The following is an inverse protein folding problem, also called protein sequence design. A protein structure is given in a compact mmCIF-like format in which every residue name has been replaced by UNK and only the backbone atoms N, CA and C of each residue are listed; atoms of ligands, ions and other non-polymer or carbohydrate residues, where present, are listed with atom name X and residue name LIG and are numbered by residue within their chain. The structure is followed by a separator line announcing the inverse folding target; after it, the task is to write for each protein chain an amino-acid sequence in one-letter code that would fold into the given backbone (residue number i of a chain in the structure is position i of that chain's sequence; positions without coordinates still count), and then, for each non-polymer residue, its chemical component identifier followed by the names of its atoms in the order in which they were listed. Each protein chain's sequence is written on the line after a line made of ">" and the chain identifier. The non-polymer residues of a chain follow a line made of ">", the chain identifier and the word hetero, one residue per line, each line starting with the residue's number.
data_IF_926269517444
#
_entry.id   IF_926269517444
#
_cell.length_a   1.000
_cell.length_b   1.000
_cell.length_c   1.000
_cell.angle_alpha   90.00
_cell.angle_beta   90.00
_cell.angle_gamma   90.00
#
_symmetry.space_group_name_H-M   'P 1'
#
loop_
_entity.id
_entity.type
_entity.pdbx_description
1 polymer ?
#
# COMPACT_ATOMS: atom_id res chain seq x y z
N UNK A 1 -27.68 30.56 9.24
CA UNK A 1 -25.88 30.89 9.57
C UNK A 1 -24.82 29.45 9.29
N UNK A 2 -24.03 29.56 8.20
CA UNK A 2 -23.17 28.24 7.99
C UNK A 2 -22.14 28.12 9.19
N UNK A 3 -21.94 27.43 9.85
CA UNK A 3 -21.07 26.84 10.70
C UNK A 3 -19.66 26.89 9.72
N UNK A 4 -18.85 27.53 8.96
CA UNK A 4 -17.87 26.96 8.02
C UNK A 4 -16.94 26.63 9.46
N UNK A 5 -16.25 25.20 8.59
CA UNK A 5 -15.36 24.42 9.02
C UNK A 5 -14.35 25.71 9.43
N UNK A 6 -13.68 25.68 10.20
CA UNK A 6 -12.39 26.37 10.68
C UNK A 6 -11.28 25.43 9.70
N UNK A 7 -10.63 26.80 8.41
CA UNK A 7 -9.87 26.40 7.90
C UNK A 7 -8.54 25.50 7.97
N UNK A 8 -8.09 25.43 9.91
CA UNK A 8 -7.05 24.58 9.84
C UNK A 8 -7.67 22.86 10.51
N UNK A 9 -8.69 22.93 10.82
CA UNK A 9 -9.62 21.80 10.89
C UNK A 9 -9.52 21.08 9.36
N UNK A 10 -10.06 21.71 8.40
CA UNK A 10 -10.10 21.36 6.82
C UNK A 10 -9.20 21.28 6.32
N UNK A 11 -7.43 21.90 6.67
CA UNK A 11 -6.47 21.75 5.89
C UNK A 11 -5.75 20.77 6.87
N UNK A 12 -5.91 20.34 7.87
CA UNK A 12 -5.59 18.79 8.67
C UNK A 12 -5.96 17.82 8.39
N UNK A 13 -7.63 17.81 7.71
CA UNK A 13 -8.25 16.91 7.17
C UNK A 13 -7.63 16.09 5.42
N UNK A 14 -7.82 17.41 4.73
CA UNK A 14 -6.73 17.09 3.98
C UNK A 14 -5.52 16.46 3.59
N UNK A 15 -4.58 17.17 4.56
CA UNK A 15 -3.02 16.58 4.78
C UNK A 15 -3.15 15.60 5.40
N UNK A 16 -4.22 14.63 5.79
CA UNK A 16 -4.40 13.08 5.61
C UNK A 16 -4.53 12.22 5.00
N UNK A 17 -4.47 13.21 3.84
CA UNK A 17 -5.10 12.15 2.36
C UNK A 17 -4.12 12.68 1.84
N UNK A 18 -2.94 13.17 2.11
CA UNK A 18 -1.72 13.62 1.37
C UNK A 18 -1.15 11.78 1.30
N UNK A 19 -0.33 11.92 0.07
CA UNK A 19 0.62 10.74 0.75
C UNK A 19 1.80 11.23 1.15
N UNK A 20 2.01 10.68 2.08
CA UNK A 20 3.57 11.15 3.08
C UNK A 20 4.87 10.80 1.95
N UNK A 21 5.25 12.08 2.12
CA UNK A 21 6.71 11.99 1.54
C UNK A 21 7.70 11.27 2.31
N UNK A 22 8.01 10.59 0.71
CA UNK A 22 9.06 9.31 1.47
C UNK A 22 8.61 8.26 0.90
N UNK A 23 7.42 8.28 1.09
CA UNK A 23 6.85 6.75 0.46
C UNK A 23 6.73 6.23 -0.74
N UNK A 24 7.44 4.22 -0.55
CA UNK A 24 7.89 4.02 -1.70
C UNK A 24 7.25 3.30 -2.27
N UNK A 25 7.17 2.37 -3.52
CA UNK A 25 6.35 1.55 -4.59
C UNK A 25 7.57 1.11 -5.07
N UNK A 26 6.52 -0.27 -6.15
CA UNK A 26 7.56 -0.70 -6.46
C UNK A 26 6.29 -1.10 -8.31
N UNK A 27 7.21 -1.14 -9.37
CA UNK A 27 6.20 -0.73 -10.47
C UNK A 27 7.10 -1.64 -11.51
N UNK A 28 6.05 -1.96 -12.49
CA UNK A 28 6.46 -3.23 -13.00
C UNK A 28 7.42 -3.10 -14.14
N UNK A 29 9.31 -2.99 -14.80
CA UNK A 29 9.25 -2.58 -15.92
C UNK A 29 9.36 -3.40 -17.27
N UNK A 30 8.56 -4.92 -17.05
CA UNK A 30 8.03 -5.45 -18.07
C UNK A 30 6.30 -5.80 -18.21
N UNK A 31 6.24 -5.79 -19.33
CA UNK A 31 4.36 -5.92 -19.61
C UNK A 31 4.13 -4.57 -20.11
N UNK A 32 2.67 -4.69 -19.51
CA UNK A 32 1.71 -3.51 -19.57
C UNK A 32 1.92 -2.76 -18.24
N UNK A 33 1.89 -1.26 -17.75
CA UNK A 33 1.71 -0.35 -17.20
C UNK A 33 1.28 -0.36 -16.13
N UNK A 34 -0.70 -0.93 -16.53
CA UNK A 34 -1.87 -0.92 -15.64
C UNK A 34 -1.69 -2.61 -14.42
N UNK A 35 -0.48 -3.52 -14.66
CA UNK A 35 -0.56 -5.00 -14.39
C UNK A 35 -0.44 -4.92 -12.31
N UNK A 36 -0.97 -5.40 -11.70
CA UNK A 36 -1.01 -5.61 -10.43
C UNK A 36 -0.01 -5.96 -10.21
N UNK A 37 0.82 -5.24 -9.12
CA UNK A 37 2.23 -6.04 -8.76
C UNK A 37 2.45 -7.14 -8.34
N UNK A 38 1.43 -8.30 -8.13
CA UNK A 38 1.89 -9.55 -7.96
C UNK A 38 2.23 -10.42 -9.44
N UNK A 39 1.65 -9.87 -10.44
CA UNK A 39 1.88 -10.53 -11.90
C UNK A 39 3.16 -10.35 -12.14
N UNK A 40 3.70 -11.21 -12.58
CA UNK A 40 5.10 -11.69 -13.39
C UNK A 40 5.93 -11.50 -12.21
N UNK A 41 5.96 -12.01 -10.93
CA UNK A 41 7.02 -11.78 -9.38
C UNK A 41 8.49 -11.87 -10.24
N UNK A 42 8.93 -12.67 -11.15
CA UNK A 42 10.19 -12.81 -11.34
C UNK A 42 10.67 -11.47 -12.29
N UNK A 43 9.85 -10.78 -13.00
CA UNK A 43 10.39 -10.01 -14.04
C UNK A 43 10.90 -8.66 -13.07
N UNK A 44 12.20 -7.73 -13.53
CA UNK A 44 12.05 -6.43 -13.26
C UNK A 44 11.45 -5.68 -13.09
N UNK A 45 11.82 -4.72 -11.89
CA UNK A 45 10.67 -3.69 -10.84
C UNK A 45 11.79 -2.40 -10.86
N UNK A 46 11.23 -0.88 -11.25
CA UNK A 46 11.50 0.28 -10.47
C UNK A 46 10.94 0.47 -8.82
N UNK A 47 11.60 0.42 -8.35
CA UNK A 47 11.50 1.24 -6.83
C UNK A 47 11.42 2.81 -7.22
N UNK A 48 10.10 3.08 -6.40
CA UNK A 48 10.26 5.03 -6.82
C UNK A 48 9.92 5.13 -6.01
N UNK A 49 10.31 6.55 -5.14
CA UNK A 49 9.50 7.05 -3.89
C UNK A 49 8.98 8.58 -4.27
N UNK A 50 8.02 8.66 -3.00
CA UNK A 50 7.12 10.42 -3.58
C UNK A 50 8.36 11.57 -3.05
N UNK A 51 8.11 12.31 -3.73
CA UNK A 51 9.08 13.81 -3.36
C UNK A 51 8.50 14.73 -2.54
N UNK A 52 6.59 14.56 -2.74
CA UNK A 52 5.75 15.51 -2.57
C UNK A 52 5.18 16.14 -3.33
N UNK A 53 5.63 15.99 -5.17
CA UNK A 53 5.05 16.04 -5.55
C UNK A 53 5.36 15.08 -7.04
N UNK A 54 6.54 14.25 -7.45
CA UNK A 54 6.25 13.23 -8.43
C UNK A 54 6.95 11.89 -7.73
N UNK A 55 6.72 11.04 -8.61
CA UNK A 55 7.24 9.79 -8.09
C UNK A 55 8.82 9.67 -8.67
N UNK A 56 9.68 9.79 -8.06
CA UNK A 56 11.52 10.29 -8.15
C UNK A 56 11.55 8.38 -8.48
N UNK A 57 12.87 8.01 -8.91
CA UNK A 57 13.18 6.28 -9.00
C UNK A 57 14.09 6.75 -8.77
N UNK A 58 14.56 5.70 -7.83
CA UNK A 58 15.78 5.64 -6.66
C UNK A 58 16.10 3.75 -6.63
N UNK A 59 15.80 2.52 -7.49
CA UNK A 59 16.29 1.83 -7.63
C UNK A 59 15.51 0.88 -8.56
N UNK A 60 16.60 -0.01 -9.17
CA UNK A 60 15.85 -1.03 -10.31
C UNK A 60 16.03 -2.81 -9.04
N UNK A 61 15.19 -3.45 -9.00
CA UNK A 61 15.55 -4.91 -8.47
C UNK A 61 15.01 -6.08 -9.72
N UNK A 62 15.95 -7.38 -9.50
CA UNK A 62 15.23 -8.03 -10.37
C UNK A 62 13.70 -8.87 -9.99
N UNK A 63 13.44 -8.81 -9.08
CA UNK A 63 11.61 -9.55 -9.33
C UNK A 63 11.12 -8.94 -7.58
N UNK A 64 10.29 -9.50 -7.84
CA UNK A 64 9.32 -8.76 -6.66
C UNK A 64 9.41 -8.91 -5.06
N UNK A 65 10.14 -10.35 -4.76
CA UNK A 65 10.93 -10.87 -3.32
C UNK A 65 11.71 -9.62 -3.08
N UNK A 66 12.81 -9.35 -4.12
CA UNK A 66 13.45 -8.12 -3.46
C UNK A 66 12.98 -6.99 -3.31
N UNK A 67 12.04 -6.80 -4.12
CA UNK A 67 10.83 -5.26 -3.99
C UNK A 67 10.53 -5.43 -3.01
N UNK A 68 10.15 -6.39 -2.39
CA UNK A 68 9.19 -6.73 -0.89
C UNK A 68 10.14 -6.45 0.18
N UNK A 69 11.46 -7.00 -0.27
CA UNK A 69 12.03 -6.20 1.15
C UNK A 69 12.59 -4.99 1.46
N UNK A 70 12.89 -4.54 -0.27
CA UNK A 70 12.69 -2.76 0.27
C UNK A 70 11.64 -2.04 0.62
N UNK A 71 10.35 -2.70 0.27
CA UNK A 71 9.49 -1.86 0.90
C UNK A 71 8.65 -2.29 1.95
N UNK A 72 9.14 -3.43 3.00
CA UNK A 72 8.60 -3.80 3.85
C UNK A 72 9.86 -4.07 4.86
N UNK A 73 11.37 -2.71 5.01
CA UNK A 73 12.04 -3.74 6.04
C UNK A 73 11.41 -4.15 7.38
N UNK A 74 12.12 -5.22 7.08
CA UNK A 74 11.67 -6.06 9.03
C UNK A 74 11.76 -4.87 10.04
N UNK A 75 10.82 -5.27 10.98
CA UNK A 75 11.34 -3.69 11.98
C UNK A 75 12.31 -4.74 12.51
N UNK A 76 13.36 -4.46 13.29
CA UNK A 76 14.54 -4.85 14.04
C UNK A 76 13.65 -5.83 15.17
N UNK A 77 13.85 -6.93 15.09
CA UNK A 77 13.54 -7.91 16.12
C UNK A 77 12.04 -7.28 17.12
N UNK A 78 11.15 -6.90 17.12
CA UNK A 78 10.14 -7.05 17.64
C UNK A 78 8.84 -7.93 17.57
N UNK A 79 9.00 -8.92 18.77
CA UNK A 79 8.47 -10.11 18.47
C UNK A 79 7.04 -10.36 17.92
N UNK A 80 6.95 -10.52 16.61
CA UNK A 80 5.72 -10.32 15.80
C UNK A 80 4.70 -10.95 16.75
N UNK A 81 3.65 -10.06 17.10
CA UNK A 81 2.44 -10.53 17.95
C UNK A 81 1.26 -11.38 16.50
N UNK A 82 1.13 -12.26 17.11
CA UNK A 82 0.19 -13.31 15.61
C UNK A 82 -0.82 -12.58 15.47
N UNK A 83 -1.09 -12.03 14.38
CA UNK A 83 -2.20 -11.65 13.79
C UNK A 83 -3.41 -12.31 14.59
N UNK A 84 -4.47 -10.76 15.00
CA UNK A 84 -5.68 -11.13 15.65
C UNK A 84 -6.27 -12.14 15.19
N UNK A 85 -7.00 -13.37 15.91
CA UNK A 85 -7.65 -14.57 15.39
C UNK A 85 -8.34 -13.90 14.52
N UNK A 86 -8.86 -14.70 13.56
CA UNK A 86 -9.54 -13.77 12.41
C UNK A 86 -11.27 -14.64 13.18
N UNK A 87 -11.89 -13.83 13.33
CA UNK A 87 -13.51 -14.13 13.90
C UNK A 87 -13.84 -14.95 12.75
N UNK A 88 -14.68 -16.07 13.52
CA UNK A 88 -15.11 -17.48 13.14
C UNK A 88 -15.78 -16.78 11.71
N UNK A 89 -16.23 -17.30 10.79
CA UNK A 89 -17.24 -16.87 9.83
C UNK A 89 -18.43 -17.14 10.33
N UNK A 90 -19.33 -16.16 10.79
CA UNK A 90 -20.74 -16.59 11.48
C UNK A 90 -21.26 -17.61 9.94
N UNK A 91 -21.95 -18.53 10.44
CA UNK A 91 -23.24 -19.30 9.95
C UNK A 91 -24.04 -18.17 9.10
N UNK A 92 -23.49 -18.45 7.73
CA UNK A 92 -24.24 -17.65 6.91
C UNK A 92 -25.79 -18.03 6.89
N UNK A 93 -26.80 -17.11 7.55
CA UNK A 93 -28.49 -16.82 7.11
C UNK A 93 -28.41 -16.36 5.46
N UNK A 94 -27.58 -15.75 4.82
CA UNK A 94 -27.93 -15.84 3.66
C UNK A 94 -28.62 -16.39 2.83
N UNK A 95 -29.49 -15.58 2.26
CA UNK A 95 -30.42 -16.26 0.93
C UNK A 95 -29.86 -16.94 -0.29
N UNK A 96 -28.47 -16.54 -0.49
CA UNK A 96 -27.85 -16.98 -1.50
C UNK A 96 -27.12 -18.51 -1.07
N UNK A 97 -26.78 -18.87 -0.11
CA UNK A 97 -26.33 -20.47 0.45
C UNK A 97 -27.87 -21.25 0.22
N UNK A 98 -28.24 -21.85 -0.75
CA UNK A 98 -29.00 -22.60 -1.46
C UNK A 98 -28.38 -23.68 -0.84
N UNK A 99 -29.72 -25.33 0.16
CA UNK A 99 -28.84 -26.20 0.68
C UNK A 99 -28.41 -26.94 -0.67
#
# INVERSE_FOLDING_TARGET
>A
MGDDEPLDEWAARRGKRLRPVGERKSVHLGGDPHRAAHVEPDVPRLIVEWDGYAWQPVTTVDNYAAACRILNPAPESSPSAAPPARPPMAPGTGKHRKP
#
